data_IF_988421765502
#
_entry.id   IF_988421765502
#
_cell.length_a   1.000
_cell.length_b   1.000
_cell.length_c   1.000
_cell.angle_alpha   90.00
_cell.angle_beta   90.00
_cell.angle_gamma   90.00
#
_symmetry.space_group_name_H-M   'P 1'
#
loop_
_entity.id
_entity.type
_entity.pdbx_description
1 polymer ?
#
# COMPACT_ATOMS: atom_id res chain seq x y z
N UNK A 1 -35.05 14.09 11.31
CA UNK A 1 -35.37 14.42 10.10
C UNK A 1 -33.89 14.64 9.74
N UNK A 2 -33.68 13.50 8.61
CA UNK A 2 -32.14 13.25 8.04
C UNK A 2 -31.80 13.95 6.79
N UNK A 3 -31.40 14.74 6.90
CA UNK A 3 -30.91 14.63 5.22
C UNK A 3 -29.86 14.22 4.49
N UNK A 4 -30.49 13.40 3.38
CA UNK A 4 -30.09 12.83 2.49
C UNK A 4 -29.46 13.92 1.36
N UNK A 5 -28.05 14.08 1.75
CA UNK A 5 -26.77 14.43 0.36
C UNK A 5 -27.00 13.24 -0.60
N UNK A 6 -27.45 14.22 -1.98
CA UNK A 6 -27.51 13.40 -3.28
C UNK A 6 -26.64 14.46 -4.20
N UNK A 7 -25.82 14.29 -5.05
CA UNK A 7 -24.25 14.82 -5.68
C UNK A 7 -25.12 16.25 -6.75
N UNK A 8 -23.86 16.96 -6.72
CA UNK A 8 -24.59 18.03 -7.64
C UNK A 8 -23.13 18.40 -8.65
N UNK A 9 -23.00 18.74 -10.12
CA UNK A 9 -22.13 18.54 -10.45
C UNK A 9 -21.05 19.95 -10.87
N UNK A 10 -19.74 19.40 -11.76
CA UNK A 10 -19.11 20.48 -12.09
C UNK A 10 -19.42 20.61 -13.39
N UNK A 11 -19.40 22.55 -13.39
CA UNK A 11 -17.97 22.62 -14.70
C UNK A 11 -17.81 23.87 -14.50
N UNK A 12 -16.10 24.07 -14.84
CA UNK A 12 -15.67 25.55 -14.57
C UNK A 12 -14.00 25.83 -15.36
N UNK A 13 -13.81 25.86 -16.00
CA UNK A 13 -12.33 25.96 -17.07
C UNK A 13 -11.95 26.99 -16.65
N UNK A 14 -10.64 27.12 -15.97
CA UNK A 14 -9.59 28.39 -15.46
C UNK A 14 -8.25 28.26 -16.80
N UNK A 15 -8.63 29.08 -17.84
CA UNK A 15 -6.64 29.52 -18.49
C UNK A 15 -6.64 31.15 -17.38
N UNK A 16 -5.11 30.34 -17.38
CA UNK A 16 -4.15 31.56 -16.81
C UNK A 16 -3.15 31.79 -17.70
N UNK A 17 -2.99 33.14 -18.51
CA UNK A 17 -2.05 33.75 -19.76
C UNK A 17 -0.95 33.46 -19.23
N UNK A 18 0.08 33.51 -19.87
CA UNK A 18 1.70 33.58 -19.57
C UNK A 18 1.77 35.38 -19.39
N UNK A 19 2.98 35.30 -18.87
CA UNK A 19 3.65 36.72 -18.93
C UNK A 19 4.88 36.79 -19.03
N UNK A 20 5.36 36.95 -20.59
CA UNK A 20 6.68 36.79 -20.58
C UNK A 20 7.58 38.24 -19.87
N UNK A 21 8.72 38.23 -19.61
CA UNK A 21 10.12 39.05 -19.83
C UNK A 21 11.55 38.48 -19.80
N UNK A 22 12.39 38.79 -20.72
CA UNK A 22 13.72 38.40 -21.07
C UNK A 22 14.91 38.54 -20.40
N UNK A 23 15.96 37.76 -20.81
CA UNK A 23 17.29 38.26 -20.61
C UNK A 23 18.16 39.06 -20.32
N UNK A 24 19.40 38.92 -18.86
CA UNK A 24 21.08 38.28 -19.64
C UNK A 24 22.24 38.92 -18.80
N UNK A 25 23.01 38.78 -18.96
CA UNK A 25 23.99 38.10 -19.68
C UNK A 25 25.16 37.36 -18.43
N UNK A 26 25.62 36.40 -19.22
CA UNK A 26 27.12 35.77 -19.13
C UNK A 26 28.33 35.99 -17.59
N UNK A 27 28.85 35.35 -17.07
CA UNK A 27 29.46 35.81 -16.01
C UNK A 27 30.63 35.05 -15.44
N UNK A 28 31.49 34.13 -16.00
CA UNK A 28 32.78 33.79 -16.00
C UNK A 28 33.08 32.40 -14.91
N UNK A 29 33.78 31.32 -15.29
CA UNK A 29 34.61 30.30 -14.47
C UNK A 29 35.75 31.18 -13.84
N UNK A 30 36.04 30.42 -12.77
CA UNK A 30 36.91 30.56 -11.86
C UNK A 30 36.89 29.26 -11.13
N UNK A 31 38.11 28.83 -10.70
CA UNK A 31 38.54 27.17 -10.28
C UNK A 31 38.64 27.06 -8.45
N UNK A 32 38.15 26.06 -8.19
CA UNK A 32 38.67 25.53 -6.95
C UNK A 32 39.66 26.20 -5.99
N UNK A 33 38.72 26.07 -4.79
CA UNK A 33 39.78 25.67 -3.66
C UNK A 33 38.71 24.69 -2.76
N UNK A 34 39.17 23.56 -2.58
CA UNK A 34 38.59 22.32 -1.77
C UNK A 34 38.59 23.22 -0.10
N UNK A 35 36.99 23.39 0.23
CA UNK A 35 37.08 23.40 1.62
C UNK A 35 36.37 22.10 1.80
N UNK A 36 36.71 20.70 2.17
CA UNK A 36 36.54 19.82 2.67
C UNK A 36 35.06 19.99 3.85
N UNK A 37 33.69 19.26 3.72
CA UNK A 37 32.94 19.82 4.24
C UNK A 37 33.55 18.88 5.56
N UNK A 38 32.83 19.55 6.46
CA UNK A 38 32.94 19.01 7.83
C UNK A 38 31.36 17.60 8.08
N UNK A 39 32.20 16.31 7.54
CA UNK A 39 30.80 15.81 7.52
C UNK A 39 30.51 15.49 9.11
N UNK A 40 29.74 16.29 9.48
CA UNK A 40 28.14 16.12 10.39
C UNK A 40 28.18 14.74 10.80
N UNK A 41 28.79 14.53 11.94
CA UNK A 41 28.84 13.35 12.78
C UNK A 41 27.66 13.45 12.75
N UNK A 42 26.64 13.24 12.17
CA UNK A 42 25.39 12.37 12.84
C UNK A 42 25.47 11.17 13.05
N UNK A 43 25.40 10.54 14.72
CA UNK A 43 25.50 9.41 15.15
C UNK A 43 24.15 8.66 14.37
N UNK A 44 24.65 7.22 13.73
CA UNK A 44 23.50 6.74 13.46
C UNK A 44 22.42 6.69 13.61
N UNK A 45 21.88 6.88 15.25
CA UNK A 45 21.24 7.18 16.03
C UNK A 45 19.86 8.01 15.83
N UNK A 46 20.14 8.95 15.65
CA UNK A 46 19.30 10.35 14.94
C UNK A 46 18.82 10.43 14.02
N UNK A 47 19.40 9.58 12.98
CA UNK A 47 18.86 9.56 11.67
C UNK A 47 17.64 8.41 11.70
N UNK A 48 18.10 7.56 12.16
CA UNK A 48 16.57 6.53 12.61
C UNK A 48 15.83 6.30 13.36
N UNK A 49 15.56 7.79 14.39
CA UNK A 49 14.20 8.24 15.12
C UNK A 49 13.89 8.84 14.47
N UNK A 50 14.42 10.01 13.40
CA UNK A 50 13.85 10.93 12.26
C UNK A 50 13.26 10.00 11.07
N UNK A 51 13.70 9.23 10.13
CA UNK A 51 13.80 8.49 9.35
C UNK A 51 13.67 7.08 9.28
N UNK A 52 12.81 6.48 9.87
CA UNK A 52 13.18 5.11 9.96
C UNK A 52 12.70 3.87 8.41
N UNK A 53 12.62 5.07 7.41
CA UNK A 53 12.31 4.30 6.09
C UNK A 53 13.47 4.33 5.45
N UNK A 54 14.75 5.40 5.98
CA UNK A 54 15.61 6.15 5.02
C UNK A 54 16.68 4.65 4.10
N UNK A 55 16.76 3.60 4.65
CA UNK A 55 17.15 2.34 3.57
C UNK A 55 15.75 2.25 2.64
N UNK A 56 15.04 2.08 2.53
CA UNK A 56 13.87 1.53 2.01
C UNK A 56 14.22 3.21 0.82
N UNK A 57 14.08 4.14 1.34
CA UNK A 57 14.37 5.23 0.55
C UNK A 57 15.29 5.85 -0.55
N UNK A 58 16.37 5.18 -0.02
CA UNK A 58 17.73 5.13 -0.89
C UNK A 58 17.27 3.74 -1.98
N UNK A 59 17.46 2.89 -1.40
CA UNK A 59 16.84 1.91 -2.79
C UNK A 59 15.97 2.84 -3.61
N UNK A 60 15.05 3.39 -3.20
CA UNK A 60 13.66 3.60 -4.20
C UNK A 60 14.52 4.74 -4.87
N UNK A 61 15.34 5.44 -4.27
CA UNK A 61 15.92 6.82 -5.38
C UNK A 61 17.55 6.30 -6.07
N UNK A 62 18.02 5.05 -5.81
CA UNK A 62 18.81 3.81 -6.74
C UNK A 62 17.82 2.97 -8.13
N UNK A 63 16.61 3.11 -7.61
CA UNK A 63 15.73 2.29 -8.84
C UNK A 63 16.13 1.10 -8.28
N UNK A 64 16.72 0.57 -7.39
CA UNK A 64 17.19 -0.77 -6.94
C UNK A 64 16.05 -1.74 -7.12
N UNK A 65 15.99 -2.23 -7.79
CA UNK A 65 14.11 -2.91 -7.84
C UNK A 65 14.81 -4.50 -6.69
N UNK A 66 15.78 -4.99 -7.44
CA UNK A 66 16.31 -6.58 -6.64
C UNK A 66 16.04 -6.09 -5.08
N UNK A 67 16.85 -5.25 -4.25
CA UNK A 67 16.76 -4.45 -3.15
C UNK A 67 15.89 -4.56 -2.42
N UNK A 68 14.89 -3.94 -3.48
CA UNK A 68 13.48 -3.65 -3.09
C UNK A 68 12.66 -5.09 -2.89
N UNK A 69 12.61 -5.82 -4.08
CA UNK A 69 11.99 -6.89 -3.79
C UNK A 69 12.23 -7.69 -2.79
N UNK A 70 13.78 -8.36 -2.31
CA UNK A 70 14.27 -8.76 -0.99
C UNK A 70 13.56 -7.66 0.15
N UNK A 71 13.15 -7.10 0.51
CA UNK A 71 12.63 -6.01 1.65
C UNK A 71 11.27 -6.40 1.63
N UNK A 72 10.84 -6.54 0.46
CA UNK A 72 9.36 -7.06 0.32
C UNK A 72 9.14 -8.30 0.23
N UNK A 73 9.79 -9.29 -0.07
CA UNK A 73 10.07 -10.96 0.71
C UNK A 73 10.44 -10.54 2.09
N UNK A 74 11.08 -9.59 3.04
CA UNK A 74 10.35 -9.90 4.24
C UNK A 74 9.56 -9.54 5.22
N UNK A 75 8.59 -8.93 4.60
CA UNK A 75 7.01 -8.35 4.79
C UNK A 75 6.33 -9.71 4.88
N UNK A 76 6.54 -10.09 3.14
CA UNK A 76 5.55 -11.11 2.50
C UNK A 76 5.26 -12.38 3.00
N UNK A 77 6.51 -13.00 3.15
CA UNK A 77 7.39 -13.97 3.87
C UNK A 77 7.52 -14.90 2.38
N UNK A 78 7.64 -15.15 1.17
CA UNK A 78 8.02 -15.67 0.06
C UNK A 78 8.15 -14.41 -1.58
N UNK A 79 8.94 -15.05 -2.32
CA UNK A 79 9.05 -13.84 -3.60
C UNK A 79 8.04 -14.62 -4.44
N UNK A 80 6.81 -14.52 -5.13
CA UNK A 80 6.01 -14.80 -5.75
C UNK A 80 6.03 -13.06 -6.88
N UNK A 81 5.42 -13.62 -8.42
CA UNK A 81 5.30 -12.36 -9.66
C UNK A 81 4.35 -11.52 -9.17
N UNK A 82 3.43 -11.56 -8.36
CA UNK A 82 3.02 -10.55 -8.18
C UNK A 82 3.35 -9.25 -6.88
N UNK A 83 4.05 -10.13 -6.40
CA UNK A 83 5.09 -9.15 -5.76
C UNK A 83 5.87 -8.19 -5.89
N UNK A 84 6.40 -8.75 -7.10
CA UNK A 84 7.57 -8.04 -7.63
C UNK A 84 6.72 -6.98 -8.68
N UNK A 85 5.51 -7.23 -9.18
CA UNK A 85 5.21 -6.03 -10.04
C UNK A 85 4.20 -5.06 -8.99
N UNK A 86 3.77 -5.39 -8.11
CA UNK A 86 3.33 -4.84 -6.55
C UNK A 86 4.95 -3.56 -6.15
N UNK A 87 5.67 -3.98 -6.21
CA UNK A 87 7.34 -3.53 -6.80
C UNK A 87 7.78 -2.30 -6.95
N UNK A 88 7.42 -3.01 -8.48
CA UNK A 88 7.42 -1.96 -9.26
C UNK A 88 6.74 -0.83 -9.36
N UNK A 89 5.04 -0.92 -9.18
CA UNK A 89 4.03 -0.79 -9.40
C UNK A 89 4.18 0.92 -8.57
N UNK A 90 4.61 0.42 -7.29
CA UNK A 90 5.00 1.78 -6.39
C UNK A 90 5.96 2.49 -6.75
N UNK A 91 7.79 1.77 -7.44
CA UNK A 91 8.32 2.56 -7.41
C UNK A 91 7.71 3.35 -8.67
N UNK A 92 7.65 3.07 -9.87
CA UNK A 92 6.53 3.50 -10.64
C UNK A 92 6.13 4.79 -10.42
N UNK A 93 5.08 4.75 -9.40
CA UNK A 93 4.17 5.75 -8.93
C UNK A 93 4.75 6.88 -8.22
N UNK A 94 6.10 6.42 -7.34
CA UNK A 94 6.61 7.55 -6.63
C UNK A 94 7.15 7.71 -7.59
N UNK A 95 7.93 7.83 -8.52
CA UNK A 95 9.08 8.05 -9.29
C UNK A 95 8.44 8.94 -10.37
N UNK A 96 6.46 9.17 -10.63
CA UNK A 96 5.94 9.96 -12.03
C UNK A 96 5.46 10.99 -10.89
N UNK A 97 4.82 10.84 -9.32
CA UNK A 97 4.60 11.34 -8.27
C UNK A 97 6.25 12.48 -7.84
N UNK A 98 7.01 12.36 -8.23
CA UNK A 98 8.33 13.02 -7.69
C UNK A 98 8.18 12.65 -6.53
N UNK A 99 8.20 11.88 -5.59
CA UNK A 99 7.91 11.15 -4.07
C UNK A 99 9.29 10.52 -4.05
N UNK A 100 10.27 11.63 -3.50
CA UNK A 100 11.82 11.17 -3.06
C UNK A 100 11.86 10.80 -1.73
N UNK A 101 10.76 11.29 -0.65
CA UNK A 101 10.97 11.27 0.71
C UNK A 101 9.31 10.62 1.02
N UNK A 102 9.13 10.00 2.01
CA UNK A 102 8.09 10.14 2.34
C UNK A 102 7.81 10.44 3.71
N UNK A 103 7.18 11.59 3.84
CA UNK A 103 6.53 12.75 4.66
C UNK A 103 6.01 12.18 6.13
N UNK A 104 5.73 11.05 6.06
CA UNK A 104 4.87 10.59 6.94
C UNK A 104 3.14 11.48 7.30
N UNK A 105 2.64 10.88 7.99
CA UNK A 105 0.99 11.75 8.79
C UNK A 105 -0.23 11.73 7.40
N UNK A 106 -0.10 10.66 6.60
CA UNK A 106 -0.97 10.77 5.26
C UNK A 106 -0.63 10.99 3.86
N UNK A 107 0.42 12.30 4.46
CA UNK A 107 0.88 13.33 3.02
C UNK A 107 0.60 12.37 1.58
N UNK A 108 0.99 11.09 1.47
CA UNK A 108 0.70 10.29 0.60
C UNK A 108 0.02 9.09 0.94
N UNK A 109 -1.10 8.84 -0.14
CA UNK A 109 -2.11 7.94 0.11
C UNK A 109 -1.65 7.10 -0.83
N UNK A 110 -1.95 5.59 -0.56
CA UNK A 110 -2.16 4.83 -1.47
C UNK A 110 -3.82 3.79 -1.34
N UNK A 111 -4.20 4.11 -2.52
CA UNK A 111 -5.38 3.53 -2.78
C UNK A 111 -4.96 1.76 -3.39
N UNK A 112 -5.11 0.70 -2.87
CA UNK A 112 -4.90 -0.05 -3.65
C UNK A 112 -6.20 -1.01 -4.03
N UNK A 113 -6.21 -1.80 -5.01
CA UNK A 113 -7.45 -2.04 -5.69
C UNK A 113 -7.10 -3.67 -5.45
N UNK A 114 -6.41 -4.38 -5.04
CA UNK A 114 -6.72 -5.54 -4.63
C UNK A 114 -6.30 -5.77 -3.08
N UNK A 115 -6.12 -7.00 -2.59
CA UNK A 115 -5.73 -7.76 -1.01
C UNK A 115 -4.95 -8.41 -1.06
N UNK A 116 -4.40 -8.99 -2.54
CA UNK A 116 -3.16 -9.83 -2.61
C UNK A 116 -2.16 -9.58 -3.03
N UNK A 117 -0.60 -10.53 -2.80
CA UNK A 117 0.89 -9.98 -2.68
C UNK A 117 1.31 -9.06 -3.90
N UNK A 118 0.28 -8.50 -4.79
CA UNK A 118 0.76 -7.42 -5.02
C UNK A 118 0.53 -5.57 -4.20
N UNK A 119 -0.41 -5.76 -3.16
CA UNK A 119 -0.07 -4.72 -2.52
C UNK A 119 0.76 -5.00 -1.29
N UNK A 120 1.32 -5.89 -0.89
CA UNK A 120 2.67 -5.82 0.21
C UNK A 120 3.56 -5.32 -0.63
N UNK A 121 3.54 -5.74 -1.60
CA UNK A 121 4.76 -4.87 -2.39
C UNK A 121 5.08 -2.87 -2.57
N UNK A 122 3.28 -2.89 -2.73
CA UNK A 122 2.91 -1.27 -2.57
C UNK A 122 3.62 -1.07 -0.76
N UNK A 123 3.35 -1.73 -0.05
CA UNK A 123 3.27 -1.54 1.51
C UNK A 123 4.66 -0.96 1.83
N UNK A 124 5.33 -2.53 1.12
CA UNK A 124 6.84 -2.22 1.16
C UNK A 124 8.02 -0.95 0.58
N UNK A 125 7.20 -0.43 -0.39
CA UNK A 125 7.79 0.36 -1.49
C UNK A 125 7.23 1.56 -0.83
N UNK A 126 5.97 1.88 -1.15
CA UNK A 126 5.32 3.58 -0.98
C UNK A 126 5.38 3.56 0.76
N UNK A 127 5.46 2.72 1.57
CA UNK A 127 5.28 3.05 3.12
C UNK A 127 4.12 3.78 3.62
N UNK A 128 2.88 3.05 2.77
CA UNK A 128 1.84 3.13 3.17
C UNK A 128 0.71 1.87 3.13
N UNK A 129 1.08 1.86 4.80
CA UNK A 129 0.46 -0.10 5.38
C UNK A 129 -0.78 0.66 5.61
N UNK A 130 -1.15 -0.76 5.87
CA UNK A 130 -2.65 -0.99 6.36
C UNK A 130 -3.02 -0.07 7.33
N UNK A 131 -2.13 0.02 8.97
CA UNK A 131 -2.44 0.55 9.89
C UNK A 131 -1.70 1.75 10.61
N UNK A 132 -1.48 2.63 9.33
CA UNK A 132 -0.60 3.94 9.63
C UNK A 132 -1.60 4.95 9.26
N UNK A 133 -2.72 4.85 8.72
CA UNK A 133 -3.79 5.48 7.61
C UNK A 133 -3.54 6.25 6.22
N UNK A 134 -2.41 5.71 6.05
CA UNK A 134 -2.01 6.05 4.36
C UNK A 134 -2.16 4.92 3.60
N UNK A 135 -3.16 3.77 3.48
CA UNK A 135 -3.84 2.66 2.60
C UNK A 135 -5.06 2.77 2.97
N UNK A 136 -5.51 2.83 1.67
CA UNK A 136 -7.20 2.49 1.37
C UNK A 136 -7.30 1.13 0.35
N UNK A 137 -7.93 0.33 0.78
CA UNK A 137 -8.44 -0.54 0.23
C UNK A 137 -9.94 -0.67 -0.27
N UNK A 138 -9.70 -0.36 -1.99
CA UNK A 138 -10.76 -0.69 -2.71
C UNK A 138 -10.87 -1.94 -3.25
N UNK A 139 -11.96 -2.87 -3.00
CA UNK A 139 -12.04 -4.39 -3.51
C UNK A 139 -12.88 -4.48 -4.59
N UNK A 140 -11.80 -4.31 -5.56
CA UNK A 140 -11.80 -3.99 -7.15
C UNK A 140 -11.33 -5.23 -8.17
N UNK A 141 -10.39 -6.33 -7.25
CA UNK A 141 -9.78 -7.48 -7.67
C UNK A 141 -8.37 -6.93 -8.90
N UNK A 142 -8.06 -5.92 -8.96
CA UNK A 142 -7.55 -5.17 -9.99
C UNK A 142 -5.72 -5.31 -9.53
N UNK A 143 -4.98 -5.45 -10.27
CA UNK A 143 -3.56 -5.08 -10.00
C UNK A 143 -3.04 -4.21 -9.98
N UNK A 144 -3.76 -3.23 -9.42
CA UNK A 144 -3.63 -1.69 -9.54
C UNK A 144 -3.54 -1.17 -7.94
N UNK A 145 -2.73 -0.04 -8.14
CA UNK A 145 -2.39 1.28 -7.24
C UNK A 145 -2.46 2.95 -7.97
N UNK A 146 -3.49 3.54 -6.84
CA UNK A 146 -3.03 4.91 -6.95
C UNK A 146 -2.98 5.37 -5.51
N UNK A 147 -1.21 5.92 -5.90
CA UNK A 147 -0.74 7.06 -4.85
C UNK A 147 -1.69 8.10 -5.64
N UNK A 148 -1.57 8.97 -4.43
CA UNK A 148 -2.15 10.47 -4.05
C UNK A 148 -1.24 11.21 -3.19
N UNK A 149 -1.25 12.53 -3.55
CA UNK A 149 -0.56 13.59 -2.56
C UNK A 149 -1.87 14.30 -2.35
N UNK A 150 -1.80 14.76 -0.97
CA UNK A 150 -2.78 15.46 0.05
C UNK A 150 -3.24 16.91 -1.30
N UNK A 151 -2.48 17.04 -1.69
CA UNK A 151 -2.35 18.47 -3.05
C UNK A 151 -3.27 18.44 -4.17
N UNK A 152 -4.05 17.01 -4.20
CA UNK A 152 -4.72 16.19 -5.36
C UNK A 152 -3.88 15.86 -6.98
N UNK A 153 -3.02 15.63 -6.89
CA UNK A 153 -2.02 15.43 -8.07
C UNK A 153 -1.99 13.98 -7.23
N UNK A 154 -2.05 12.70 -8.47
CA UNK A 154 -2.55 10.93 -8.26
C UNK A 154 -1.58 10.91 -9.47
N UNK A 155 -1.02 9.42 -9.22
CA UNK A 155 -0.31 8.85 -10.07
C UNK A 155 -1.01 7.20 -9.95
N UNK A 156 -1.89 6.95 -10.91
CA UNK A 156 -2.28 5.72 -11.12
C UNK A 156 -1.63 4.76 -12.21
N UNK A 157 -1.32 3.16 -11.35
CA UNK A 157 0.09 1.87 -12.21
C UNK A 157 -1.03 0.75 -11.63
N UNK A 158 -1.76 0.21 -13.23
CA UNK A 158 -2.01 -0.75 -13.41
C UNK A 158 -1.16 -1.98 -13.97
N UNK A 159 -1.50 -2.87 -14.04
CA UNK A 159 -0.76 -4.18 -14.40
C UNK A 159 -1.81 -4.23 -15.81
N UNK A 160 -1.34 -4.27 -16.73
CA UNK A 160 -1.78 -4.40 -18.17
C UNK A 160 -2.60 -6.05 -18.29
N UNK A 161 -4.32 -6.17 -18.78
CA UNK A 161 -4.73 -6.84 -18.64
C UNK A 161 -3.69 -8.59 -19.97
N UNK A 162 -3.39 -7.83 -20.93
CA UNK A 162 -2.79 -8.44 -21.88
C UNK A 162 -1.55 -8.86 -21.67
N UNK A 163 -0.69 -8.58 -20.39
CA UNK A 163 0.34 -9.00 -19.80
C UNK A 163 -0.02 -10.19 -18.71
N UNK A 164 -1.11 -10.20 -18.25
CA UNK A 164 -1.53 -11.14 -17.19
C UNK A 164 -2.17 -12.06 -18.06
N UNK A 165 -2.90 -11.97 -19.19
CA UNK A 165 -3.16 -12.86 -20.11
C UNK A 165 -1.67 -13.90 -20.73
N UNK A 166 -0.47 -13.56 -20.80
CA UNK A 166 0.29 -13.83 -21.58
C UNK A 166 1.21 -14.73 -20.70
N UNK A 167 0.65 -14.85 -18.91
CA UNK A 167 1.76 -15.38 -17.68
C UNK A 167 1.93 -16.48 -18.25
N UNK A 168 0.55 -17.52 -18.16
CA UNK A 168 0.62 -19.05 -18.55
C UNK A 168 1.52 -19.39 -19.58
N UNK A 169 1.51 -18.51 -20.87
CA UNK A 169 2.70 -19.03 -22.23
C UNK A 169 4.28 -18.26 -20.88
N UNK A 170 4.30 -17.67 -20.42
CA UNK A 170 5.70 -16.82 -20.32
C UNK A 170 6.98 -17.93 -19.45
N UNK A 171 5.22 -18.65 -17.96
CA UNK A 171 6.16 -19.76 -17.11
C UNK A 171 4.68 -20.40 -17.16
N UNK A 172 5.12 -21.59 -17.75
CA UNK A 172 3.86 -22.63 -18.10
C UNK A 172 4.32 -23.47 -16.79
N UNK A 173 5.37 -23.69 -16.40
CA UNK A 173 5.91 -24.44 -15.34
C UNK A 173 5.13 -24.00 -13.60
N UNK A 174 4.94 -22.60 -13.97
CA UNK A 174 4.40 -21.93 -12.62
C UNK A 174 2.81 -22.48 -12.20
N UNK A 175 2.11 -22.61 -13.25
CA UNK A 175 0.61 -22.85 -13.78
C UNK A 175 0.76 -24.04 -13.58
N UNK A 176 1.50 -25.12 -14.18
CA UNK A 176 1.24 -26.33 -14.18
C UNK A 176 0.85 -26.49 -12.83
N UNK A 177 2.49 -26.23 -11.65
CA UNK A 177 2.27 -26.73 -10.06
C UNK A 177 1.51 -26.05 -9.83
N UNK A 178 1.31 -24.49 -9.92
CA UNK A 178 -0.33 -24.27 -9.09
C UNK A 178 -1.32 -25.05 -9.27
N UNK A 179 -1.83 -25.47 -10.45
CA UNK A 179 -2.66 -26.15 -10.39
C UNK A 179 -2.83 -27.47 -10.17
N UNK A 180 -1.71 -28.25 -10.07
CA UNK A 180 -1.41 -29.45 -9.70
C UNK A 180 -1.96 -29.37 -8.02
N UNK A 181 -1.48 -28.22 -7.20
CA UNK A 181 -1.37 -28.32 -5.80
C UNK A 181 -2.96 -27.76 -5.36
N UNK A 182 -3.58 -26.75 -6.45
CA UNK A 182 -4.96 -26.39 -6.01
C UNK A 182 -6.18 -27.52 -5.72
N UNK A 183 -6.00 -28.48 -7.11
CA UNK A 183 -6.35 -29.71 -7.29
C UNK A 183 -6.54 -31.02 -6.24
N UNK A 184 -5.28 -30.91 -6.17
CA UNK A 184 -4.54 -32.39 -4.60
C UNK A 184 -4.90 -31.41 -2.94
N UNK A 185 -4.78 -30.23 -3.56
CA UNK A 185 -5.51 -29.27 -1.77
C UNK A 185 -4.42 -29.48 -0.71
N UNK A 186 -4.60 -30.53 0.11
CA UNK A 186 -4.02 -31.15 1.05
C UNK A 186 -3.08 -33.07 1.29
N UNK A 187 -3.53 -33.11 -0.42
CA UNK A 187 -2.83 -34.54 -0.85
C UNK A 187 -1.71 -33.61 -1.55
N UNK A 188 -1.24 -32.82 -2.10
CA UNK A 188 0.12 -32.36 -2.76
C UNK A 188 0.95 -32.65 -2.24
N UNK A 189 2.26 -32.90 -2.98
CA UNK A 189 3.70 -33.35 -2.27
C UNK A 189 4.16 -31.93 -2.32
N UNK A 190 5.22 -32.23 -0.39
CA UNK A 190 5.95 -31.41 -0.30
C UNK A 190 6.65 -30.64 -1.40
N UNK A 191 7.54 -31.53 -1.88
CA UNK A 191 8.72 -30.93 -2.88
C UNK A 191 7.24 -30.85 -4.42
N UNK A 192 6.38 -30.88 -4.58
CA UNK A 192 5.84 -30.18 -5.53
C UNK A 192 5.32 -28.15 -4.95
N UNK A 193 5.31 -27.92 -3.21
CA UNK A 193 5.46 -26.94 -2.87
C UNK A 193 6.39 -26.10 -2.78
N UNK A 194 7.68 -26.79 -2.12
CA UNK A 194 9.11 -26.33 -2.74
C UNK A 194 9.58 -26.08 -3.77
N UNK A 195 9.18 -26.87 -5.36
CA UNK A 195 9.11 -26.52 -6.37
C UNK A 195 8.51 -25.29 -6.88
N UNK A 196 7.45 -25.30 -6.69
CA UNK A 196 6.95 -23.58 -6.48
C UNK A 196 7.43 -22.53 -6.45
N UNK A 197 7.72 -22.57 -4.95
CA UNK A 197 8.39 -21.60 -4.59
C UNK A 197 9.79 -21.23 -5.34
N UNK A 198 10.15 -22.17 -5.29
CA UNK A 198 11.62 -22.10 -6.42
C UNK A 198 11.09 -21.11 -7.64
N UNK A 199 10.13 -21.32 -8.80
CA UNK A 199 9.77 -21.21 -9.15
C UNK A 199 9.47 -19.91 -9.69
N UNK A 200 8.36 -19.62 -8.41
CA UNK A 200 8.06 -18.13 -8.14
C UNK A 200 8.80 -17.13 -7.95
N UNK A 201 10.03 -17.02 -6.83
CA UNK A 201 11.33 -16.71 -6.75
C UNK A 201 12.05 -16.47 -8.12
N UNK A 202 12.02 -17.45 -8.80
CA UNK A 202 12.57 -17.03 -9.95
C UNK A 202 11.87 -16.30 -10.82
N UNK A 203 10.35 -16.34 -11.37
CA UNK A 203 9.78 -15.54 -11.92
C UNK A 203 9.20 -14.02 -11.48
N UNK A 204 9.23 -13.74 -10.24
CA UNK A 204 9.24 -13.00 -9.47
C UNK A 204 10.21 -12.07 -9.76
N UNK A 205 11.66 -12.49 -9.73
CA UNK A 205 13.06 -11.77 -10.00
C UNK A 205 12.99 -11.15 -12.12
N UNK A 206 12.42 -12.10 -12.37
CA UNK A 206 12.48 -11.80 -13.59
C UNK A 206 11.51 -10.86 -14.18
N UNK A 207 10.37 -10.50 -13.38
CA UNK A 207 9.45 -9.31 -13.99
C UNK A 207 10.26 -7.95 -13.79
N UNK A 208 11.56 -8.37 -12.83
CA UNK A 208 11.89 -6.74 -12.90
C UNK A 208 13.01 -6.37 -14.05
N UNK A 209 12.73 -7.11 -14.90
CA UNK A 209 13.62 -6.35 -16.01
C UNK A 209 12.40 -6.07 -17.39
N UNK A 210 11.55 -6.57 -17.60
CA UNK A 210 10.34 -6.43 -18.13
C UNK A 210 10.51 -4.92 -19.02
N UNK A 211 10.35 -4.38 -19.56
CA UNK A 211 10.03 -3.10 -20.14
C UNK A 211 8.70 -2.51 -19.10
N UNK A 212 8.70 -1.76 -18.91
CA UNK A 212 7.91 -0.57 -17.80
C UNK A 212 6.50 -0.81 -19.03
N UNK A 213 6.58 -0.42 -20.09
CA UNK A 213 5.28 0.55 -21.19
C UNK A 213 4.84 -1.29 -21.40
N UNK A 214 5.34 -2.45 -21.56
CA UNK A 214 4.77 -3.99 -21.12
C UNK A 214 3.67 -4.59 -20.46
N UNK A 215 4.14 -3.68 -19.45
CA UNK A 215 3.74 -4.19 -18.09
C UNK A 215 2.42 -3.55 -17.54
N UNK A 216 2.82 -2.37 -17.58
CA UNK A 216 1.89 -1.22 -16.26
C UNK A 216 1.02 -0.08 -17.71
N UNK A 217 -0.08 0.10 -17.16
CA UNK A 217 -1.03 1.30 -17.67
C UNK A 217 -0.35 2.47 -16.49
N UNK A 218 0.41 3.76 -16.77
CA UNK A 218 0.65 4.36 -16.35
C UNK A 218 -0.09 5.56 -16.25
N UNK A 219 -0.98 6.26 -15.60
CA UNK A 219 -2.24 7.64 -16.02
C UNK A 219 -1.54 8.47 -14.64
N UNK A 220 -1.42 9.77 -14.78
CA UNK A 220 -1.74 10.80 -14.17
C UNK A 220 -2.97 11.54 -14.25
N UNK A 221 -3.02 12.11 -13.08
CA UNK A 221 -4.77 12.20 -12.85
C UNK A 221 -4.92 13.08 -11.10
N UNK A 222 -5.84 13.59 -11.29
CA UNK A 222 -6.46 14.01 -9.74
C UNK A 222 -7.11 13.09 -9.14
N UNK A 223 -6.62 13.05 -7.78
CA UNK A 223 -8.13 12.53 -7.04
C UNK A 223 -7.68 13.41 -5.51
N UNK A 224 -8.90 13.36 -5.20
CA UNK A 224 -8.79 13.93 -4.13
C UNK A 224 -8.73 12.47 -2.99
N UNK A 225 -7.72 12.64 -2.20
CA UNK A 225 -7.60 11.58 -0.52
C UNK A 225 -8.91 11.61 0.14
N UNK A 226 -9.14 10.82 0.87
CA UNK A 226 -10.01 10.30 2.02
C UNK A 226 -9.61 11.23 2.84
N UNK A 227 -10.35 11.87 3.63
CA UNK A 227 -10.34 12.79 4.81
C UNK A 227 -8.85 12.57 5.91
N UNK A 228 -8.49 12.70 6.95
CA UNK A 228 -7.09 12.19 7.64
C UNK A 228 -8.02 11.75 8.23
N UNK A 229 -7.40 10.45 8.99
CA UNK A 229 -7.64 9.32 10.23
C UNK A 229 -8.42 10.21 11.37
N UNK A 230 -9.54 10.21 11.90
CA UNK A 230 -9.95 10.61 12.70
C UNK A 230 -9.51 10.03 14.51
N UNK A 231 -9.23 11.23 15.29
CA UNK A 231 -9.16 10.56 16.19
C UNK A 231 -10.04 10.22 17.36
N UNK A 232 -10.34 8.60 17.84
CA UNK A 232 -11.15 8.54 18.31
C UNK A 232 -10.80 8.84 20.34
N UNK A 233 -11.47 8.74 21.13
CA UNK A 233 -11.62 8.35 22.54
C UNK A 233 -11.47 7.25 22.91
N UNK A 234 -10.70 6.54 23.64
CA UNK A 234 -10.50 5.31 24.72
C UNK A 234 -11.45 4.97 25.66
N UNK A 235 -12.79 4.08 25.37
CA UNK A 235 -13.27 4.02 26.21
C UNK A 235 -13.82 2.53 27.17
N UNK A 236 -13.91 2.08 27.90
CA UNK A 236 -13.90 1.35 28.73
C UNK A 236 -15.53 0.19 28.68
N UNK A 237 -15.36 -0.91 27.93
CA UNK A 237 -16.83 -1.32 27.76
C UNK A 237 -17.14 -2.09 29.32
N UNK A 238 -18.58 -1.98 29.65
CA UNK A 238 -18.44 -2.25 31.18
C UNK A 238 -18.82 -3.51 31.32
N UNK A 239 -18.83 -4.86 30.14
CA UNK A 239 -19.49 -6.17 30.35
C UNK A 239 -17.77 -7.08 30.07
N UNK A 240 -16.40 -6.40 29.57
CA UNK A 240 -15.39 -7.36 29.31
C UNK A 240 -14.16 -6.31 29.87
N UNK A 241 -14.59 -5.21 29.94
CA UNK A 241 -13.77 -4.43 30.93
C UNK A 241 -12.05 -3.59 29.96
N UNK A 242 -12.51 -4.42 28.77
CA UNK A 242 -11.21 -3.98 27.51
C UNK A 242 -11.61 -2.15 26.81
N UNK A 243 -10.31 -1.93 26.84
CA UNK A 243 -10.49 -0.35 25.91
C UNK A 243 -10.70 -0.66 24.76
N UNK A 244 -11.51 0.08 24.63
CA UNK A 244 -11.91 0.15 22.58
C UNK A 244 -12.11 1.70 22.25
N UNK A 245 -12.11 1.69 20.93
CA UNK A 245 -11.88 2.57 20.68
C UNK A 245 -13.68 3.20 20.23
N UNK A 246 -13.90 4.71 20.67
CA UNK A 246 -15.18 5.13 20.90
C UNK A 246 -15.94 4.65 20.11
N UNK A 247 -15.32 4.98 18.61
CA UNK A 247 -16.83 4.16 16.80
C UNK A 247 -16.94 3.40 17.49
N UNK A 248 -16.63 2.16 18.19
CA UNK A 248 -16.94 0.92 18.22
C UNK A 248 -17.76 0.78 19.50
N UNK A 249 -17.68 1.47 20.07
CA UNK A 249 -19.06 1.52 21.16
C UNK A 249 -20.78 1.58 20.82
N UNK A 250 -21.79 1.03 22.05
CA UNK A 250 -22.92 0.32 21.65
C UNK A 250 -23.36 1.16 23.40
N UNK A 251 -23.97 1.60 23.00
CA UNK A 251 -25.08 1.95 24.44
C UNK A 251 -25.93 1.02 24.88
N UNK A 252 -26.12 0.02 25.57
CA UNK A 252 -26.35 -1.17 26.23
C UNK A 252 -27.07 -0.78 27.97
N UNK A 253 -28.38 -0.65 27.90
CA UNK A 253 -29.25 -0.50 29.14
C UNK A 253 -28.66 0.53 29.49
N UNK A 254 -28.07 1.77 29.36
CA UNK A 254 -27.60 2.97 29.97
C UNK A 254 -25.99 2.64 30.19
N UNK A 255 -25.48 1.73 29.36
CA UNK A 255 -23.83 1.32 30.07
C UNK A 255 -23.18 1.27 28.57
N UNK A 256 -22.21 1.77 29.10
CA UNK A 256 -21.07 1.45 27.24
C UNK A 256 -20.24 0.09 27.14
N UNK A 257 -20.78 -0.79 26.09
CA UNK A 257 -20.61 -2.06 25.85
C UNK A 257 -20.14 -1.73 24.41
N UNK A 258 -18.77 -2.74 24.21
CA UNK A 258 -18.02 -3.29 22.51
C UNK A 258 -18.75 -4.25 21.92
N UNK A 259 -18.56 -3.77 20.30
CA UNK A 259 -19.63 -4.70 19.59
C UNK A 259 -19.71 -5.99 20.00
N UNK A 260 -18.73 -6.55 20.92
CA UNK A 260 -19.09 -8.38 20.49
C UNK A 260 -19.66 -8.43 21.87
N UNK A 261 -20.01 -7.73 22.84
CA UNK A 261 -20.80 -7.69 24.41
C UNK A 261 -22.35 -7.27 23.77
N UNK A 262 -21.99 -6.13 23.01
CA UNK A 262 -23.26 -6.08 22.37
C UNK A 262 -23.96 -7.15 21.74
N UNK A 263 -23.58 -8.29 21.13
CA UNK A 263 -24.09 -8.63 20.08
C UNK A 263 -23.76 -8.70 18.48
N UNK A 264 -22.91 -7.47 18.77
CA UNK A 264 -22.68 -6.95 17.03
C UNK A 264 -21.84 -7.79 16.32
N UNK A 265 -21.94 -8.08 15.07
CA UNK A 265 -21.25 -8.37 14.03
C UNK A 265 -20.10 -6.93 13.68
N UNK A 266 -19.19 -7.49 13.10
CA UNK A 266 -17.77 -6.48 12.62
C UNK A 266 -17.85 -6.89 11.04
N UNK A 267 -16.82 -6.14 10.56
CA UNK A 267 -16.14 -6.44 9.21
C UNK A 267 -15.05 -7.27 8.97
N UNK A 268 -14.85 -7.93 8.29
CA UNK A 268 -13.71 -8.56 8.51
C UNK A 268 -12.97 -8.65 6.90
N UNK A 269 -11.98 -8.71 6.53
CA UNK A 269 -11.23 -9.23 5.35
C UNK A 269 -10.64 -10.60 5.33
N UNK A 270 -10.89 -11.40 4.88
CA UNK A 270 -9.88 -12.56 4.68
C UNK A 270 -9.59 -12.90 2.89
N UNK A 271 -9.62 -14.35 3.11
CA UNK A 271 -9.12 -15.03 1.75
C UNK A 271 -10.25 -14.98 0.68
N UNK A 272 -12.02 -14.36 1.20
CA UNK A 272 -12.99 -14.40 0.36
C UNK A 272 -13.13 -12.24 0.39
N UNK A 273 -12.28 -11.99 0.62
CA UNK A 273 -12.49 -10.36 0.94
C UNK A 273 -13.18 -9.62 1.83
N UNK A 274 -14.05 -8.98 1.54
CA UNK A 274 -14.72 -7.95 3.05
C UNK A 274 -15.97 -8.66 3.25
N UNK A 275 -16.39 -9.18 4.21
CA UNK A 275 -17.31 -10.00 4.53
C UNK A 275 -17.73 -9.51 6.30
N UNK A 276 -18.64 -9.80 6.52
CA UNK A 276 -19.85 -9.76 7.71
C UNK A 276 -19.02 -10.65 8.49
N UNK A 277 -18.45 -10.00 9.64
CA UNK A 277 -18.11 -11.50 11.00
C UNK A 277 -19.16 -11.29 11.80
N UNK A 278 -19.54 -12.54 11.89
CA UNK A 278 -20.46 -13.09 13.03
C UNK A 278 -19.64 -12.86 14.25
N UNK A 279 -20.77 -12.67 15.49
CA UNK A 279 -20.28 -13.40 17.04
C UNK A 279 -20.86 -14.42 17.32
N UNK A 280 -19.97 -15.44 17.23
CA UNK A 280 -20.61 -16.49 17.74
C UNK A 280 -20.58 -16.70 19.35
N UNK A 281 -21.91 -16.55 19.79
CA UNK A 281 -21.96 -16.47 21.24
C UNK A 281 -21.06 -15.21 22.07
N UNK A 282 -22.40 -14.41 22.73
CA UNK A 282 -21.37 -13.24 23.70
C UNK A 282 -20.58 -14.44 24.68
N UNK A 283 -19.61 -13.45 25.11
CA UNK A 283 -18.39 -14.49 26.38
C UNK A 283 -19.47 -13.89 27.91
N UNK A 284 -19.25 -15.39 28.08
CA UNK A 284 -20.28 -15.81 29.49
C UNK A 284 -19.39 -14.09 29.94
N UNK A 285 -20.55 -13.56 30.56
CA UNK A 285 -19.75 -12.28 31.71
C UNK A 285 -18.84 -12.56 32.92
N UNK A 286 -17.64 -12.64 33.05
CA UNK A 286 -16.99 -13.01 34.45
C UNK A 286 -18.01 -12.64 35.94
N UNK A 287 -19.08 -12.89 36.18
CA UNK A 287 -19.62 -12.56 37.67
C UNK A 287 -20.79 -13.07 37.72
N UNK A 288 -21.59 -13.99 36.78
CA UNK A 288 -22.90 -14.11 37.19
C UNK A 288 -22.57 -15.42 37.87
N UNK A 289 -22.73 -15.56 39.06
CA UNK A 289 -22.25 -17.10 40.07
C UNK A 289 -23.47 -16.74 41.66
#
# INVERSE_FOLDING_TARGET
MYRLCQPVPTPGVWQCLAASRNAGPSGQFRSARSRAAKRSNISRTETWLTRPRESIEALVRLGDLDALLRKAGELHGHFCPYLALGVRAAYVALRELGVVHHLGLEEVIATVETDGCFSDGIQMVAGCTFANNALVFNDLGKAAVTLSRRRGVAVRVAVRGEYTDGFSQRFPQAVTLLERIVVLGKAAKPTDRSRLMMVWAQTAFMQLDVPEEEVFQVQLMSAAPPPYAPLFASVRCHACGESVTENRIRIKDGVPVCLACAGEGSSITDGAGICPWKVSTPHAVPGER
#
